data_IF_373584777454
#
_entry.id   IF_373584777454
#
_cell.length_a   1.000
_cell.length_b   1.000
_cell.length_c   1.000
_cell.angle_alpha   90.00
_cell.angle_beta   90.00
_cell.angle_gamma   90.00
#
_symmetry.space_group_name_H-M   'P 1'
#
loop_
_entity.id
_entity.type
_entity.pdbx_description
1 polymer ?
#
# COMPACT_ATOMS: atom_id res chain seq x y z
N UNK A 1 -15.29 -2.84 -26.06
CA UNK A 1 -15.93 -3.68 -25.55
C UNK A 1 -14.88 -4.52 -24.66
N UNK A 2 -14.81 -4.60 -23.70
CA UNK A 2 -13.89 -5.73 -22.76
C UNK A 2 -15.03 -7.04 -22.84
N UNK A 3 -14.41 -8.15 -23.37
CA UNK A 3 -15.30 -9.12 -23.78
C UNK A 3 -14.23 -10.71 -22.92
N UNK A 4 -14.74 -10.71 -21.26
CA UNK A 4 -14.45 -12.40 -20.48
C UNK A 4 -15.18 -13.32 -20.82
N UNK A 5 -14.27 -14.39 -20.91
CA UNK A 5 -15.03 -15.74 -21.08
C UNK A 5 -15.52 -16.77 -19.93
N UNK A 6 -14.09 -15.82 -18.58
CA UNK A 6 -14.02 -16.71 -17.37
C UNK A 6 -14.51 -15.70 -16.11
N UNK A 7 -14.69 -16.30 -14.95
CA UNK A 7 -15.01 -15.25 -13.91
C UNK A 7 -13.56 -15.13 -13.70
N UNK A 8 -13.41 -13.93 -12.85
CA UNK A 8 -11.91 -13.68 -11.70
C UNK A 8 -11.90 -14.90 -10.80
N UNK A 9 -10.56 -15.27 -10.34
CA UNK A 9 -10.51 -16.01 -9.55
C UNK A 9 -10.62 -15.24 -8.21
N UNK A 10 -10.51 -15.94 -7.09
CA UNK A 10 -9.79 -15.38 -5.41
C UNK A 10 -8.69 -14.93 -5.73
N UNK A 11 -8.69 -14.24 -5.04
CA UNK A 11 -7.24 -13.33 -4.96
C UNK A 11 -6.47 -13.08 -3.75
N UNK A 12 -7.24 -13.90 -2.65
CA UNK A 12 -6.88 -13.64 -1.28
C UNK A 12 -5.72 -14.66 -1.07
N UNK A 13 -5.92 -15.84 -1.40
CA UNK A 13 -4.99 -17.20 -1.14
C UNK A 13 -4.01 -17.32 -2.27
N UNK A 14 -2.30 -17.62 -1.56
CA UNK A 14 -2.00 -17.98 -3.12
C UNK A 14 -2.11 -18.91 -3.89
N UNK A 15 -2.37 -19.05 -5.15
CA UNK A 15 -2.63 -20.09 -5.70
C UNK A 15 -1.78 -19.80 -7.42
N UNK A 16 -0.11 -20.85 -7.17
CA UNK A 16 0.68 -21.04 -7.81
C UNK A 16 0.00 -21.12 -9.35
N UNK A 17 -1.34 -22.06 -9.88
CA UNK A 17 -2.22 -22.62 -10.78
C UNK A 17 -2.13 -21.16 -11.92
N UNK A 18 -2.58 -20.65 -11.33
CA UNK A 18 -3.03 -19.11 -11.60
C UNK A 18 -2.51 -17.93 -11.62
N UNK A 19 -1.14 -18.34 -10.84
CA UNK A 19 -0.13 -17.14 -10.95
C UNK A 19 -0.46 -15.93 -10.11
N UNK A 20 -1.29 -16.36 -8.78
CA UNK A 20 -1.64 -15.77 -7.62
C UNK A 20 -1.01 -15.85 -6.61
N UNK A 21 -0.50 -14.68 -5.95
CA UNK A 21 0.47 -14.83 -5.00
C UNK A 21 -0.37 -14.66 -3.44
N UNK A 22 -1.66 -14.50 -3.70
CA UNK A 22 -2.32 -14.31 -2.40
C UNK A 22 -2.38 -12.74 -1.87
N UNK A 23 -2.84 -12.09 -0.68
CA UNK A 23 -2.61 -11.02 0.05
C UNK A 23 -1.66 -10.39 1.12
N UNK A 24 -1.50 -11.43 1.41
CA UNK A 24 -0.55 -11.99 2.85
C UNK A 24 0.64 -10.65 2.75
N UNK A 25 0.98 -10.28 3.57
CA UNK A 25 2.31 -9.12 3.43
C UNK A 25 1.93 -7.93 2.78
N UNK A 26 0.93 -7.61 2.33
CA UNK A 26 0.46 -6.44 1.52
C UNK A 26 0.18 -5.07 2.72
N UNK A 27 0.47 -3.80 1.64
CA UNK A 27 0.52 -2.90 2.76
C UNK A 27 -1.35 -2.28 2.20
N UNK A 28 -2.06 -1.98 3.59
CA UNK A 28 -3.11 -1.70 3.61
C UNK A 28 -3.46 -0.26 4.26
N UNK A 29 -4.40 0.19 4.22
CA UNK A 29 -5.25 1.73 4.39
C UNK A 29 -6.22 1.87 5.67
N UNK A 30 -5.93 1.09 6.46
CA UNK A 30 -7.24 1.31 7.45
C UNK A 30 -8.15 2.68 7.62
N UNK A 31 -7.93 3.76 7.03
CA UNK A 31 -8.19 5.20 6.83
C UNK A 31 -9.20 4.60 5.86
N UNK A 32 -9.10 3.91 4.76
CA UNK A 32 -9.85 4.10 3.61
C UNK A 32 -11.11 2.71 3.74
N UNK A 33 -12.36 2.95 3.05
CA UNK A 33 -13.15 2.34 3.24
C UNK A 33 -13.45 1.17 2.14
N UNK A 34 -12.74 1.55 1.27
CA UNK A 34 -12.89 1.13 -0.21
C UNK A 34 -12.25 -0.45 -0.60
N UNK A 35 -11.82 -0.49 -1.73
CA UNK A 35 -11.08 -1.80 -2.04
C UNK A 35 -9.94 -1.36 -1.31
N UNK A 36 -8.83 -0.27 -1.43
CA UNK A 36 -7.60 -0.24 -0.43
C UNK A 36 -7.51 -0.27 1.05
N UNK A 37 -8.90 -0.72 1.32
CA UNK A 37 -9.01 -0.93 3.31
C UNK A 37 -8.43 -2.21 4.18
N UNK A 38 -7.80 -2.05 4.89
CA UNK A 38 -7.52 -3.38 5.40
C UNK A 38 -8.75 -4.62 5.75
N UNK A 39 -9.53 -4.39 5.49
CA UNK A 39 -11.13 -5.45 5.94
C UNK A 39 -10.66 -5.92 4.49
N UNK A 40 -10.97 -5.00 3.25
CA UNK A 40 -11.21 -5.99 1.78
C UNK A 40 -9.74 -6.29 1.17
N UNK A 41 -9.03 -5.41 1.59
CA UNK A 41 -7.68 -6.08 0.74
C UNK A 41 -6.76 -7.16 2.04
N UNK A 42 -7.25 -7.29 3.21
CA UNK A 42 -6.79 -8.22 3.94
C UNK A 42 -7.84 -9.56 4.01
N UNK A 43 -9.36 -9.84 2.85
CA UNK A 43 -10.37 -10.30 2.90
C UNK A 43 -10.83 -10.58 4.14
N UNK A 44 -10.56 -9.82 4.95
CA UNK A 44 -11.35 -10.34 6.41
C UNK A 44 -10.69 -10.78 7.69
N UNK A 45 -9.10 -11.18 7.24
CA UNK A 45 -8.35 -11.68 8.05
C UNK A 45 -7.33 -10.56 9.09
N UNK A 46 -7.80 -9.32 8.70
CA UNK A 46 -6.46 -8.83 9.78
C UNK A 46 -5.76 -8.47 9.27
N UNK A 47 -5.23 -7.65 10.19
CA UNK A 47 -3.73 -7.20 9.95
C UNK A 47 -2.36 -6.61 11.01
N UNK A 48 -1.46 -6.30 11.10
CA UNK A 48 -0.59 -6.20 12.03
C UNK A 48 -0.39 -4.47 11.59
N UNK A 49 -0.23 -3.94 12.75
CA UNK A 49 0.33 -2.31 12.73
C UNK A 49 1.81 -2.51 12.87
N UNK A 50 2.77 -2.06 12.38
CA UNK A 50 4.25 -1.49 12.44
C UNK A 50 4.06 -0.23 12.23
N UNK A 51 5.41 0.26 13.29
CA UNK A 51 6.06 1.47 13.83
C UNK A 51 7.06 1.79 12.26
N UNK A 52 7.48 2.62 11.38
CA UNK A 52 8.09 2.22 10.41
C UNK A 52 8.91 4.25 10.57
N UNK A 53 10.13 4.57 10.75
CA UNK A 53 11.02 5.71 10.84
C UNK A 53 11.16 5.86 9.20
N UNK A 54 11.00 6.72 8.77
CA UNK A 54 11.29 7.22 7.56
C UNK A 54 11.44 8.56 7.05
N UNK A 55 12.89 8.84 6.33
CA UNK A 55 13.59 10.00 6.30
C UNK A 55 12.56 10.47 5.02
N UNK A 56 12.09 11.82 5.20
CA UNK A 56 11.46 12.64 3.96
C UNK A 56 12.08 13.93 3.79
N UNK A 57 11.77 14.17 2.62
CA UNK A 57 12.32 15.75 1.93
C UNK A 57 10.49 16.85 2.33
N UNK A 58 11.05 17.55 3.22
CA UNK A 58 10.46 19.14 3.81
C UNK A 58 11.10 20.11 3.52
N UNK A 59 10.34 21.21 3.83
CA UNK A 59 10.61 22.75 4.01
C UNK A 59 11.80 22.85 2.28
N UNK A 60 10.82 22.41 1.74
CA UNK A 60 11.74 22.81 0.39
C UNK A 60 11.34 24.20 -0.55
N UNK A 61 12.44 24.43 -0.58
CA UNK A 61 12.23 25.79 -1.20
C UNK A 61 13.02 26.34 -2.10
N UNK A 62 12.17 27.00 -3.02
CA UNK A 62 12.73 27.35 -4.53
C UNK A 62 13.79 28.32 -4.89
N UNK A 63 14.53 28.22 -5.49
CA UNK A 63 15.58 29.32 -5.72
C UNK A 63 15.57 29.36 -7.36
N UNK A 64 15.19 30.83 -7.77
CA UNK A 64 15.56 31.51 -8.60
C UNK A 64 16.49 30.97 -9.06
N UNK A 65 16.86 30.70 -10.69
CA UNK A 65 17.75 29.96 -11.32
C UNK A 65 17.41 28.72 -11.33
N UNK A 66 16.39 27.67 -10.99
CA UNK A 66 16.02 26.71 -11.12
C UNK A 66 16.19 25.37 -10.61
N UNK A 67 16.60 25.68 -9.10
CA UNK A 67 16.44 24.62 -8.48
C UNK A 67 15.68 24.57 -7.26
N UNK A 68 15.12 23.32 -6.84
CA UNK A 68 14.26 23.29 -5.50
C UNK A 68 15.61 22.79 -4.07
N UNK A 69 15.80 22.96 -3.66
CA UNK A 69 16.44 22.80 -1.90
C UNK A 69 15.83 22.51 -0.78
N UNK A 70 15.78 21.46 -0.77
CA UNK A 70 14.55 20.43 0.31
C UNK A 70 15.64 20.05 1.80
N UNK A 71 15.18 19.71 2.83
CA UNK A 71 16.06 19.26 4.21
C UNK A 71 15.44 18.25 4.27
N UNK A 72 16.39 17.28 4.53
CA UNK A 72 15.88 15.97 5.48
C UNK A 72 15.23 15.80 6.46
N UNK A 73 14.22 15.39 6.66
CA UNK A 73 13.24 15.08 8.16
C UNK A 73 12.81 13.97 8.06
N UNK A 74 13.22 13.10 9.52
CA UNK A 74 12.60 12.24 10.09
C UNK A 74 10.77 11.64 9.98
N UNK A 75 10.24 11.08 9.70
CA UNK A 75 8.83 11.21 10.28
C UNK A 75 8.80 9.89 10.57
N UNK A 76 8.15 9.44 11.52
CA UNK A 76 7.34 8.47 11.79
C UNK A 76 6.00 8.15 11.24
N UNK A 77 6.19 6.85 10.90
CA UNK A 77 4.43 6.71 10.45
C UNK A 77 4.04 5.06 10.69
N UNK A 78 2.90 5.18 10.64
CA UNK A 78 1.93 3.59 11.14
C UNK A 78 1.97 2.84 9.44
N UNK A 79 2.13 1.82 9.37
CA UNK A 79 1.97 0.94 8.43
C UNK A 79 1.07 -0.42 8.70
N UNK A 80 0.35 -0.70 8.18
CA UNK A 80 -0.90 -1.89 8.59
C UNK A 80 -0.40 -2.84 7.23
N UNK A 81 -0.26 -4.04 7.73
CA UNK A 81 0.15 -5.21 6.82
C UNK A 81 -0.51 -6.59 6.87
N UNK A 82 -1.41 -7.06 5.60
CA UNK A 82 -2.24 -8.07 5.71
C UNK A 82 -1.62 -8.68 6.32
N UNK A 83 -2.15 -9.97 7.39
CA UNK A 83 -1.71 -11.06 7.58
C UNK A 83 -1.61 -12.56 7.15
#
# INVERSE_FOLDING_TARGET
MKVYLESSPDFCEPDLEYGILGTHGRLCNVSSRGIDGCDLMCCYRGFDTRVRKITDRCNCKFHYCCRVICQPCEKIIEEHICK
#
